data_IF_180429160845
#
_entry.id   IF_180429160845
#
_cell.length_a   1.000
_cell.length_b   1.000
_cell.length_c   1.000
_cell.angle_alpha   90.00
_cell.angle_beta   90.00
_cell.angle_gamma   90.00
#
_symmetry.space_group_name_H-M   'P 1'
#
loop_
_entity.id
_entity.type
_entity.pdbx_description
1 polymer ?
#
# COMPACT_ATOMS: atom_id res chain seq x y z
N UNK A 1 20.28 7.02 -47.01
CA UNK A 1 19.20 7.21 -46.88
C UNK A 1 18.21 5.90 -46.45
N UNK A 2 18.22 5.79 -45.51
CA UNK A 2 16.85 4.24 -44.70
C UNK A 2 15.59 5.01 -44.78
N UNK A 3 15.05 4.68 -45.62
CA UNK A 3 13.06 4.84 -45.65
C UNK A 3 12.96 4.33 -44.41
N UNK A 4 12.42 4.61 -43.55
CA UNK A 4 11.79 4.46 -42.15
C UNK A 4 10.37 3.79 -42.57
N UNK A 5 10.33 2.72 -42.54
CA UNK A 5 9.40 1.92 -42.76
C UNK A 5 8.00 2.38 -41.50
N UNK A 6 7.42 3.70 -41.84
CA UNK A 6 6.28 3.62 -41.24
C UNK A 6 4.85 2.31 -41.19
N UNK A 7 5.49 1.25 -40.41
CA UNK A 7 4.23 0.55 -40.05
C UNK A 7 3.27 0.92 -39.91
N UNK A 8 2.30 0.47 -41.01
CA UNK A 8 0.68 1.24 -40.34
C UNK A 8 0.25 0.63 -39.10
N UNK A 9 -0.13 1.52 -38.00
CA UNK A 9 -0.79 0.58 -36.77
C UNK A 9 -2.39 0.16 -37.25
N UNK A 10 -2.57 -0.86 -37.14
CA UNK A 10 -3.56 -1.69 -36.98
C UNK A 10 -4.40 -1.16 -36.73
N UNK A 11 -5.94 -0.57 -37.42
CA UNK A 11 -6.42 0.53 -36.64
C UNK A 11 -8.45 -0.48 -36.10
N UNK A 12 -8.24 -0.69 -35.06
CA UNK A 12 -9.61 -1.12 -34.93
C UNK A 12 -10.73 -0.27 -33.65
N UNK A 13 -11.97 0.23 -35.05
CA UNK A 13 -12.87 0.38 -34.86
C UNK A 13 -13.43 0.29 -32.86
N UNK A 14 -14.30 1.32 -32.54
CA UNK A 14 -15.19 1.40 -31.35
C UNK A 14 -16.54 -0.36 -31.88
N UNK A 15 -16.85 -0.31 -32.64
CA UNK A 15 -17.78 -1.42 -32.77
C UNK A 15 -17.18 -2.71 -32.63
N UNK A 16 -16.11 -3.13 -33.69
CA UNK A 16 -15.18 -4.44 -33.48
C UNK A 16 -14.53 -4.58 -32.30
N UNK A 17 -14.11 -3.33 -31.00
CA UNK A 17 -13.80 -3.75 -29.65
C UNK A 17 -15.19 -3.79 -28.93
N UNK A 18 -15.59 -3.40 -28.88
CA UNK A 18 -16.61 -3.13 -28.16
C UNK A 18 -17.54 -4.74 -28.42
N UNK A 19 -17.41 -5.98 -29.68
CA UNK A 19 -18.12 -6.98 -30.01
C UNK A 19 -16.90 -7.76 -29.10
N UNK A 20 -15.74 -7.20 -29.27
CA UNK A 20 -14.34 -8.47 -28.78
C UNK A 20 -14.81 -8.29 -27.37
N UNK A 21 -14.85 -7.40 -26.72
CA UNK A 21 -15.34 -7.37 -25.05
C UNK A 21 -16.72 -7.96 -24.73
N UNK A 22 -17.46 -7.72 -25.62
CA UNK A 22 -18.95 -8.55 -25.16
C UNK A 22 -19.01 -10.02 -25.33
N UNK A 23 -17.59 -10.70 -26.54
CA UNK A 23 -17.50 -12.40 -26.37
C UNK A 23 -16.63 -12.89 -24.79
N UNK A 24 -16.33 -11.27 -24.41
CA UNK A 24 -15.50 -11.90 -23.12
C UNK A 24 -16.29 -12.17 -21.73
N UNK A 25 -16.57 -13.51 -21.46
CA UNK A 25 -17.64 -13.86 -20.26
C UNK A 25 -16.89 -14.09 -19.48
N UNK A 26 -17.05 -12.90 -18.15
CA UNK A 26 -16.65 -13.14 -16.91
C UNK A 26 -18.02 -13.54 -16.01
N UNK A 27 -17.66 -14.41 -14.75
CA UNK A 27 -18.91 -14.96 -13.96
C UNK A 27 -18.72 -13.86 -12.69
N UNK A 28 -19.92 -14.03 -12.64
CA UNK A 28 -20.05 -12.84 -11.72
C UNK A 28 -19.36 -13.34 -10.10
N UNK A 29 -19.31 -14.45 -9.66
CA UNK A 29 -19.04 -15.82 -8.93
C UNK A 29 -17.49 -14.79 -9.20
N UNK A 30 -16.33 -14.81 -9.81
CA UNK A 30 -15.15 -14.55 -10.18
C UNK A 30 -15.12 -12.67 -9.32
N UNK A 31 -15.86 -11.95 -10.41
CA UNK A 31 -16.00 -10.91 -9.99
C UNK A 31 -16.45 -10.32 -8.40
N UNK A 32 -16.91 -10.87 -7.68
CA UNK A 32 -17.63 -11.20 -6.58
C UNK A 32 -16.47 -11.40 -5.66
N UNK A 33 -15.66 -12.55 -5.80
CA UNK A 33 -13.96 -12.97 -5.12
C UNK A 33 -13.01 -11.90 -5.02
N UNK A 34 -13.04 -10.92 -6.05
CA UNK A 34 -12.57 -9.79 -6.35
C UNK A 34 -12.92 -8.91 -5.83
N UNK A 35 -13.73 -8.36 -5.52
CA UNK A 35 -14.59 -7.29 -4.74
C UNK A 35 -14.00 -7.85 -3.16
N UNK A 36 -14.49 -9.25 -3.13
CA UNK A 36 -14.23 -9.80 -1.64
C UNK A 36 -12.88 -9.56 -0.91
N UNK A 37 -12.07 -9.80 -2.13
CA UNK A 37 -10.24 -9.90 -1.61
C UNK A 37 -9.62 -8.54 -1.79
N UNK A 38 -10.56 -7.74 -2.54
CA UNK A 38 -10.04 -5.89 -2.42
C UNK A 38 -10.90 -5.28 -0.98
N UNK A 39 -12.15 -5.65 -0.15
CA UNK A 39 -12.67 -5.66 1.11
C UNK A 39 -11.99 -5.92 2.18
N UNK A 40 -11.32 -6.86 2.08
CA UNK A 40 -10.74 -7.92 3.10
C UNK A 40 -9.33 -7.57 3.21
N UNK A 41 -8.65 -7.58 2.39
CA UNK A 41 -6.90 -6.54 2.14
C UNK A 41 -7.02 -5.52 2.46
N UNK A 42 -7.83 -4.55 1.68
CA UNK A 42 -7.82 -3.21 2.59
C UNK A 42 -8.39 -3.20 4.06
N UNK A 43 -9.28 -4.15 4.19
CA UNK A 43 -9.38 -4.03 6.05
C UNK A 43 -11.05 -3.34 5.53
N UNK A 44 -11.95 -2.96 4.69
CA UNK A 44 -13.10 -2.74 5.33
C UNK A 44 -14.40 -3.87 5.65
N UNK A 45 -14.17 -3.83 6.64
CA UNK A 45 -14.78 -4.90 7.82
C UNK A 45 -16.45 -5.29 7.95
N UNK A 46 -16.50 -4.09 7.69
CA UNK A 46 -17.99 -3.41 7.70
C UNK A 46 -18.79 -4.22 6.36
N UNK A 47 -17.73 -3.39 5.05
CA UNK A 47 -18.17 -4.05 3.94
C UNK A 47 -18.40 -5.13 3.13
N UNK A 48 -17.27 -5.66 3.80
CA UNK A 48 -17.18 -7.32 3.74
C UNK A 48 -17.95 -8.00 4.29
N UNK A 49 -18.09 -7.79 5.43
CA UNK A 49 -19.75 -8.54 6.03
C UNK A 49 -21.27 -8.36 5.38
N UNK A 50 -21.26 -7.28 4.77
CA UNK A 50 -22.41 -6.77 4.35
C UNK A 50 -22.58 -7.42 2.92
N UNK A 51 -21.85 -7.16 1.67
CA UNK A 51 -20.94 -7.74 0.95
C UNK A 51 -21.38 -8.81 0.58
N UNK A 52 -20.57 -10.09 1.90
CA UNK A 52 -21.00 -11.41 2.03
C UNK A 52 -22.23 -11.86 2.32
N UNK A 53 -23.19 -10.96 3.30
CA UNK A 53 -24.75 -11.46 3.17
C UNK A 53 -25.26 -11.07 1.72
N UNK A 54 -24.98 -10.28 1.10
CA UNK A 54 -25.94 -9.80 -0.38
C UNK A 54 -25.37 -10.59 -1.51
N UNK A 55 -24.17 -11.07 -1.38
CA UNK A 55 -23.04 -11.73 -2.56
C UNK A 55 -23.54 -13.42 -2.45
N UNK A 56 -23.68 -13.77 -1.07
CA UNK A 56 -23.13 -15.15 -1.18
C UNK A 56 -21.52 -15.61 -0.69
N UNK A 57 -20.75 -14.68 -1.42
CA UNK A 57 -19.47 -14.93 -1.98
C UNK A 57 -18.74 -14.73 0.13
N UNK A 58 -18.31 -16.11 0.56
CA UNK A 58 -17.47 -16.06 1.47
C UNK A 58 -16.09 -15.50 1.71
N UNK A 59 -15.28 -14.38 2.26
CA UNK A 59 -14.39 -14.36 2.44
C UNK A 59 -13.00 -15.74 3.10
N UNK A 60 -11.69 -15.51 2.37
CA UNK A 60 -11.23 -16.60 2.34
C UNK A 60 -10.15 -16.64 3.61
N UNK A 61 -10.78 -15.30 4.46
CA UNK A 61 -9.70 -15.11 6.00
C UNK A 61 -11.23 -15.28 6.96
N UNK A 62 -10.68 -15.54 8.17
CA UNK A 62 -11.79 -14.75 9.04
C UNK A 62 -11.98 -13.13 9.26
N UNK A 63 -12.92 -12.74 9.63
CA UNK A 63 -13.53 -11.59 9.57
C UNK A 63 -13.31 -11.13 10.95
N UNK A 64 -12.36 -11.80 11.95
CA UNK A 64 -12.43 -11.00 13.18
C UNK A 64 -10.59 -10.92 13.10
N UNK A 65 -9.94 -11.73 12.50
CA UNK A 65 -8.56 -11.79 12.36
C UNK A 65 -8.08 -10.14 10.89
N UNK A 66 -8.80 -9.86 10.52
CA UNK A 66 -9.11 -8.37 9.75
C UNK A 66 -9.58 -7.51 10.81
N UNK A 67 -10.16 -7.50 11.74
CA UNK A 67 -10.56 -6.43 12.80
C UNK A 67 -9.13 -6.29 13.17
N UNK A 68 -8.30 -7.68 13.94
CA UNK A 68 -7.54 -7.31 15.12
C UNK A 68 -6.30 -6.27 13.90
N UNK A 69 -6.06 -6.85 12.74
CA UNK A 69 -5.15 -6.31 11.86
C UNK A 69 -5.34 -4.67 11.47
N UNK A 70 -6.91 -4.49 11.47
CA UNK A 70 -7.16 -3.04 11.68
C UNK A 70 -7.31 -2.35 12.65
N UNK A 71 -7.37 -2.72 13.95
CA UNK A 71 -6.91 -2.34 15.40
C UNK A 71 -5.34 -2.07 15.21
N UNK A 72 -4.37 -2.93 14.63
CA UNK A 72 -2.96 -2.59 14.92
C UNK A 72 -2.72 -1.35 13.55
N UNK A 73 -3.55 -1.32 12.76
CA UNK A 73 -2.98 -0.30 11.56
C UNK A 73 -3.94 0.91 11.88
N UNK A 74 -4.47 1.09 12.25
CA UNK A 74 -5.13 2.09 13.21
C UNK A 74 -4.26 2.74 14.23
N UNK A 75 -3.81 2.07 15.15
CA UNK A 75 -3.28 2.13 16.59
C UNK A 75 -2.24 3.16 15.53
N UNK A 76 -1.36 2.59 14.52
CA UNK A 76 0.13 3.46 13.80
C UNK A 76 -0.51 4.18 13.20
N UNK A 77 -1.90 4.75 12.45
CA UNK A 77 -2.28 5.63 11.89
C UNK A 77 -2.60 7.10 12.90
N UNK A 78 -2.78 6.87 14.09
CA UNK A 78 -3.05 7.34 15.01
C UNK A 78 -1.89 8.09 15.97
N UNK A 79 -1.07 7.41 15.62
CA UNK A 79 0.38 7.95 16.37
C UNK A 79 0.52 7.00 17.48
N UNK A 80 -0.23 6.24 18.06
CA UNK A 80 0.23 5.40 19.19
C UNK A 80 0.88 4.14 18.73
N UNK A 81 2.02 4.16 18.17
CA UNK A 81 3.37 2.96 17.87
C UNK A 81 3.25 1.80 19.06
N UNK A 82 3.43 2.26 20.28
CA UNK A 82 3.35 1.33 21.34
C UNK A 82 2.23 0.06 21.90
N UNK A 83 0.98 0.64 21.35
CA UNK A 83 0.01 -0.22 21.46
C UNK A 83 -0.41 -1.26 19.93
N UNK A 84 0.72 -0.56 19.39
CA UNK A 84 0.15 -1.16 17.73
C UNK A 84 1.38 -2.55 18.05
N UNK A 85 2.46 -2.01 18.69
CA UNK A 85 3.84 -2.75 18.90
C UNK A 85 3.03 -4.55 19.89
N UNK A 86 2.41 -3.71 21.17
CA UNK A 86 1.71 -5.44 21.68
C UNK A 86 0.33 -5.81 21.16
N UNK A 87 -0.38 -4.55 19.94
CA UNK A 87 -0.95 -5.53 19.69
C UNK A 87 -0.41 -6.73 18.43
N UNK A 88 0.62 -6.16 17.61
CA UNK A 88 1.16 -7.50 16.29
C UNK A 88 1.67 -8.24 17.78
N UNK A 89 2.26 -7.95 18.74
CA UNK A 89 3.38 -9.23 19.25
C UNK A 89 2.17 -10.04 20.01
N UNK A 90 0.75 -10.02 20.59
CA UNK A 90 0.05 -10.53 21.08
C UNK A 90 -1.06 -11.26 19.48
N UNK A 91 -0.84 -10.72 18.14
CA UNK A 91 -1.11 -11.70 17.28
C UNK A 91 -0.63 -12.57 16.82
N UNK A 92 0.69 -12.23 16.92
CA UNK A 92 1.78 -13.28 16.18
C UNK A 92 3.09 -12.46 16.83
N UNK A 93 3.85 -13.02 17.78
CA UNK A 93 5.00 -12.17 18.31
C UNK A 93 6.32 -12.68 17.34
N UNK A 94 6.33 -13.35 16.31
CA UNK A 94 7.32 -13.95 15.35
C UNK A 94 7.53 -12.84 14.22
N UNK A 95 6.31 -11.98 13.82
CA UNK A 95 6.32 -10.94 13.29
C UNK A 95 7.42 -9.81 13.60
N UNK A 96 7.49 -9.42 14.60
CA UNK A 96 8.58 -8.41 14.96
C UNK A 96 10.09 -8.98 15.04
N UNK A 97 10.07 -10.27 15.57
CA UNK A 97 11.65 -10.89 15.61
C UNK A 97 12.13 -11.50 13.98
N UNK A 98 11.08 -12.01 13.21
CA UNK A 98 11.19 -11.96 11.99
C UNK A 98 11.94 -11.20 10.68
N UNK A 99 11.41 -10.04 10.97
CA UNK A 99 11.71 -8.28 10.12
C UNK A 99 11.91 -7.54 11.20
N UNK A 100 13.36 -7.64 11.47
CA UNK A 100 14.16 -6.48 12.00
C UNK A 100 13.98 -4.95 11.67
N UNK A 101 14.16 -5.01 10.29
CA UNK A 101 13.67 -3.47 9.45
C UNK A 101 12.23 -3.10 9.74
N UNK A 102 11.25 -3.94 9.98
CA UNK A 102 9.51 -3.31 10.47
C UNK A 102 9.88 -2.74 11.68
N UNK A 103 10.50 -3.61 12.29
CA UNK A 103 11.04 -3.26 14.16
C UNK A 103 11.09 -2.23 14.30
N UNK A 104 12.42 -1.98 13.05
CA UNK A 104 13.37 -0.41 13.19
C UNK A 104 12.28 0.60 12.91
N UNK A 105 11.75 0.64 11.76
CA UNK A 105 10.70 1.57 11.12
C UNK A 105 9.68 2.07 12.37
N UNK A 106 8.93 0.69 12.67
CA UNK A 106 8.07 1.37 14.18
C UNK A 106 8.21 1.66 15.65
N UNK A 107 9.98 1.82 16.13
CA UNK A 107 11.01 2.16 16.42
C UNK A 107 11.10 3.92 16.24
N UNK A 108 11.40 4.29 14.64
CA UNK A 108 11.46 5.31 13.76
C UNK A 108 10.76 6.03 14.10
N UNK A 109 9.28 5.21 14.33
CA UNK A 109 8.00 6.38 14.05
C UNK A 109 7.73 6.53 15.46
N UNK A 110 7.94 5.97 16.07
CA UNK A 110 7.71 6.13 17.97
C UNK A 110 8.87 7.29 18.30
N UNK A 111 10.12 7.23 18.30
CA UNK A 111 10.76 8.10 17.92
C UNK A 111 9.68 9.74 17.58
N UNK A 112 9.89 9.71 16.56
CA UNK A 112 8.83 10.92 15.12
C UNK A 112 7.48 11.34 16.20
N UNK A 113 6.67 10.63 16.88
CA UNK A 113 5.84 10.70 17.83
C UNK A 113 6.10 11.52 19.05
N UNK A 114 7.44 11.23 19.88
CA UNK A 114 7.87 11.98 21.15
C UNK A 114 8.28 13.18 20.35
N UNK A 115 8.54 13.35 19.07
CA UNK A 115 9.20 14.80 18.77
C UNK A 115 7.89 15.29 18.47
N UNK A 116 6.81 14.56 17.53
CA UNK A 116 5.73 15.50 17.35
C UNK A 116 4.87 15.86 18.99
N UNK A 117 5.43 15.21 19.78
CA UNK A 117 4.89 15.73 21.21
C UNK A 117 5.55 16.55 21.93
N UNK A 118 6.80 17.58 21.27
CA UNK A 118 7.27 18.42 22.23
C UNK A 118 8.43 17.79 23.26
N UNK A 119 8.44 16.47 23.45
CA UNK A 119 8.73 14.97 24.61
C UNK A 119 10.18 15.26 23.98
N UNK A 120 11.65 16.16 24.07
CA UNK A 120 12.46 16.19 23.35
C UNK A 120 13.52 15.54 24.47
N UNK A 121 13.51 15.72 25.54
CA UNK A 121 14.44 14.65 26.33
C UNK A 121 14.33 13.41 26.33
N UNK A 122 12.90 12.75 26.61
CA UNK A 122 12.41 11.33 25.94
C UNK A 122 12.63 11.36 24.75
N UNK A 123 12.39 11.74 24.04
CA UNK A 123 13.21 11.42 22.48
C UNK A 123 14.77 11.09 22.28
N UNK A 124 15.48 12.12 22.79
CA UNK A 124 17.02 12.47 22.67
C UNK A 124 17.54 10.28 23.80
N UNK A 125 16.48 10.27 24.52
CA UNK A 125 17.12 9.20 25.75
C UNK A 125 16.75 7.68 24.71
N UNK A 126 15.47 7.88 23.96
CA UNK A 126 15.07 6.49 23.44
C UNK A 126 15.75 6.42 22.04
N UNK A 127 16.39 7.31 21.25
CA UNK A 127 16.95 7.59 20.27
C UNK A 127 18.39 7.11 20.52
N UNK A 128 19.03 7.14 21.85
CA UNK A 128 20.51 6.53 22.06
C UNK A 128 20.09 4.90 22.46
N UNK A 129 19.23 4.81 23.24
CA UNK A 129 19.31 3.79 24.42
C UNK A 129 18.99 2.32 22.91
N UNK A 130 17.69 2.56 22.54
CA UNK A 130 17.11 1.92 21.17
C UNK A 130 17.43 1.91 19.97
N UNK A 131 17.76 3.23 19.10
CA UNK A 131 18.02 3.49 17.89
C UNK A 131 19.10 3.19 17.14
N UNK A 132 19.99 3.83 18.33
CA UNK A 132 21.91 3.69 18.04
C UNK A 132 22.38 2.66 17.81
N UNK A 133 22.01 1.48 18.68
CA UNK A 133 22.84 0.30 18.53
C UNK A 133 22.48 -0.30 17.55
N UNK A 134 21.06 0.02 16.63
CA UNK A 134 20.42 -0.80 15.70
C UNK A 134 21.30 0.00 14.37
N UNK A 135 21.32 1.30 14.25
CA UNK A 135 22.51 2.22 13.36
C UNK A 135 23.52 1.71 12.90
N UNK A 136 23.88 1.39 14.25
CA UNK A 136 25.51 0.75 14.24
C UNK A 136 25.87 -0.37 13.44
N UNK A 137 24.90 -1.23 13.63
CA UNK A 137 24.76 -2.47 13.19
C UNK A 137 24.54 -2.69 11.50
N UNK A 138 23.85 -1.82 11.13
CA UNK A 138 23.63 -1.64 9.78
C UNK A 138 23.46 -0.06 8.97
N UNK A 139 24.00 -0.02 8.04
CA UNK A 139 24.32 1.15 7.44
C UNK A 139 22.94 2.02 6.84
N UNK A 140 22.14 1.15 6.13
CA UNK A 140 20.64 1.64 6.04
C UNK A 140 19.73 2.66 7.02
N UNK A 141 20.13 1.68 8.32
CA UNK A 141 19.35 2.56 9.34
C UNK A 141 20.01 3.59 9.76
N UNK A 142 20.97 3.51 9.66
CA UNK A 142 21.99 4.52 10.67
C UNK A 142 21.59 5.86 8.98
N UNK A 143 21.19 6.04 7.89
CA UNK A 143 20.94 7.16 7.01
C UNK A 143 19.81 7.40 7.48
N UNK A 144 18.72 6.85 8.15
CA UNK A 144 17.25 6.95 8.23
C UNK A 144 17.40 7.81 9.35
N UNK A 145 18.24 7.12 10.77
CA UNK A 145 18.44 7.45 12.47
C UNK A 145 19.09 8.94 12.01
N UNK A 146 19.58 8.89 11.01
CA UNK A 146 20.48 10.02 11.22
C UNK A 146 19.07 11.98 10.84
N UNK A 147 18.17 11.47 9.50
CA UNK A 147 17.75 11.92 8.92
C UNK A 147 16.35 12.43 9.87
N UNK A 148 16.03 11.44 10.92
CA UNK A 148 15.03 11.44 12.14
C UNK A 148 15.19 12.10 13.47
N UNK A 149 16.87 12.29 13.78
CA UNK A 149 17.67 12.73 15.18
C UNK A 149 17.88 14.24 14.46
N UNK A 150 17.79 14.75 13.06
CA UNK A 150 17.94 15.81 12.65
C UNK A 150 16.82 16.59 13.22
N UNK A 151 15.18 16.06 12.89
CA UNK A 151 14.35 16.67 13.56
C UNK A 151 14.72 17.86 15.23
N UNK A 152 15.39 16.69 15.58
CA UNK A 152 15.51 17.27 17.45
C UNK A 152 16.75 18.50 16.92
N UNK A 153 17.80 18.73 16.06
CA UNK A 153 18.27 20.09 16.01
C UNK A 153 17.69 21.17 15.67
N UNK A 154 16.13 20.85 15.19
CA UNK A 154 15.42 22.09 14.48
C UNK A 154 14.33 22.24 15.73
N UNK A 155 14.56 23.88 15.71
CA UNK A 155 12.84 24.53 16.42
C UNK A 155 11.96 24.57 15.63
N UNK A 156 11.89 24.98 14.98
CA UNK A 156 10.81 25.12 13.88
C UNK A 156 10.83 24.09 12.79
N UNK A 157 10.02 23.37 12.75
CA UNK A 157 10.04 21.82 11.83
C UNK A 157 9.57 22.01 10.37
N UNK A 158 8.59 23.51 10.30
CA UNK A 158 8.76 24.25 8.98
C UNK A 158 9.53 24.38 8.16
N UNK A 159 10.46 24.58 9.09
CA UNK A 159 11.83 24.85 8.07
C UNK A 159 12.74 23.78 7.61
N UNK A 160 12.69 22.34 8.41
CA UNK A 160 13.42 21.03 8.52
C UNK A 160 13.04 20.72 7.05
N UNK A 161 14.63 20.71 6.64
CA UNK A 161 14.63 19.86 5.31
C UNK A 161 14.02 18.30 4.83
N UNK A 162 14.14 17.96 6.22
CA UNK A 162 13.22 16.05 6.57
C UNK A 162 12.14 16.71 7.41
N UNK A 163 11.32 17.51 7.39
CA UNK A 163 9.99 17.96 7.56
C UNK A 163 9.05 16.76 6.99
N UNK A 164 9.12 16.42 5.89
CA UNK A 164 8.50 14.97 5.47
C UNK A 164 8.04 13.46 5.93
N UNK A 165 9.16 13.87 7.09
CA UNK A 165 9.09 12.42 7.99
C UNK A 165 7.77 12.97 9.24
N UNK A 166 7.66 14.16 9.44
CA UNK A 166 6.27 14.46 10.16
C UNK A 166 5.09 14.49 9.56
N UNK A 167 4.99 14.18 8.00
CA UNK A 167 3.65 14.11 7.40
C UNK A 167 3.19 12.67 7.71
N UNK A 168 1.45 13.07 7.64
CA UNK A 168 0.71 11.91 7.81
C UNK A 168 0.75 10.84 6.79
N UNK A 169 1.63 11.04 5.61
CA UNK A 169 2.06 9.98 4.69
C UNK A 169 3.04 9.25 5.25
N UNK A 170 4.16 9.26 6.40
CA UNK A 170 5.17 8.47 7.28
C UNK A 170 4.17 7.71 7.93
N UNK A 171 3.32 8.07 8.46
CA UNK A 171 3.05 6.83 9.51
C UNK A 171 2.09 6.09 8.84
N UNK A 172 1.06 6.66 7.72
CA UNK A 172 0.50 5.51 6.53
C UNK A 172 1.35 4.45 5.37
N UNK A 173 2.99 4.87 5.44
CA UNK A 173 4.19 4.54 5.01
C UNK A 173 4.24 3.13 5.75
N UNK A 174 5.06 3.21 7.28
CA UNK A 174 4.53 2.19 8.65
C UNK A 174 3.47 1.54 8.46
N UNK A 175 2.32 2.38 8.54
CA UNK A 175 1.20 1.02 8.66
C UNK A 175 0.68 0.22 7.96
N UNK A 176 1.14 0.55 6.53
CA UNK A 176 1.07 -0.31 5.63
C UNK A 176 1.95 -1.49 5.42
N UNK A 177 3.65 -1.15 5.81
CA UNK A 177 4.19 -2.28 5.69
C UNK A 177 3.82 -3.38 7.01
N UNK A 178 3.36 -2.67 8.10
CA UNK A 178 2.90 -3.42 9.52
C UNK A 178 1.90 -4.30 8.83
N UNK A 179 0.67 -3.70 8.27
CA UNK A 179 -0.24 -4.03 7.72
C UNK A 179 0.31 -5.74 6.66
N UNK A 180 0.76 -4.94 5.72
CA UNK A 180 1.53 -6.14 4.99
C UNK A 180 2.42 -7.39 5.54
N UNK A 181 3.15 -7.45 6.52
CA UNK A 181 3.76 -8.46 7.45
C UNK A 181 2.88 -9.10 7.95
N UNK A 182 1.79 -8.61 8.60
CA UNK A 182 0.49 -9.54 9.54
C UNK A 182 -0.17 -10.11 8.29
N UNK A 183 -0.10 -9.65 7.11
CA UNK A 183 -1.10 -10.77 6.07
C UNK A 183 0.44 -11.62 5.63
N UNK A 184 1.20 -11.46 5.37
CA UNK A 184 2.44 -12.44 5.18
C UNK A 184 2.29 -13.46 6.06
N UNK A 185 2.32 -13.13 7.37
CA UNK A 185 2.40 -14.62 8.35
C UNK A 185 1.32 -14.95 8.29
N UNK A 186 0.07 -14.68 8.40
CA UNK A 186 -1.08 -15.35 7.98
C UNK A 186 -1.12 -15.96 6.88
N UNK A 187 -0.16 -16.36 6.05
CA UNK A 187 -0.20 -16.76 4.30
C UNK A 187 -1.08 -16.06 3.65
N UNK A 188 -1.48 -14.86 3.83
CA UNK A 188 -2.42 -14.11 2.90
C UNK A 188 -1.86 -13.54 1.83
N UNK A 189 -2.08 -12.55 0.53
CA UNK A 189 -1.74 -11.75 -0.47
C UNK A 189 -1.65 -10.49 0.48
N UNK A 190 -0.63 -9.97 -0.27
CA UNK A 190 -0.15 -8.69 0.38
C UNK A 190 -0.48 -7.75 0.25
N UNK A 191 -0.74 -7.85 -1.13
CA UNK A 191 -1.66 -6.67 -1.92
C UNK A 191 -2.94 -7.09 -2.91
N UNK A 192 -4.13 -5.93 -2.78
CA UNK A 192 -5.33 -6.42 -3.34
C UNK A 192 -5.47 -6.89 -4.53
N UNK A 193 -5.83 -7.70 -5.19
CA UNK A 193 -5.82 -8.35 -6.81
C UNK A 193 -6.24 -7.21 -7.53
N UNK A 194 -7.30 -5.94 -7.28
CA UNK A 194 -8.16 -5.31 -8.20
C UNK A 194 -7.22 -4.09 -8.51
N UNK A 195 -6.53 -3.88 -8.00
CA UNK A 195 -5.34 -2.69 -7.91
C UNK A 195 -4.09 -3.13 -9.18
N UNK A 196 -3.68 -4.51 -8.86
CA UNK A 196 -2.69 -5.06 -9.94
C UNK A 196 -3.24 -5.47 -11.12
N UNK A 197 -4.57 -5.68 -11.40
CA UNK A 197 -5.50 -5.60 -12.69
C UNK A 197 -5.97 -4.82 -13.32
N UNK A 198 -6.07 -3.07 -12.45
CA UNK A 198 -6.13 -2.04 -13.12
C UNK A 198 -4.89 -1.77 -13.65
N UNK A 199 -3.60 -2.18 -13.07
CA UNK A 199 -2.00 -1.35 -13.51
C UNK A 199 -1.99 -2.33 -14.87
N UNK A 200 -2.50 -3.75 -14.50
CA UNK A 200 -2.33 -4.59 -15.99
C UNK A 200 -3.09 -4.28 -17.30
N UNK A 201 -4.37 -3.43 -16.85
CA UNK A 201 -4.99 -3.09 -18.01
C UNK A 201 -4.06 -1.89 -18.61
N UNK A 202 -3.55 -0.60 -17.89
CA UNK A 202 -2.84 0.28 -18.22
C UNK A 202 -1.65 0.00 -18.98
N UNK A 203 -0.83 -1.31 -18.53
CA UNK A 203 0.37 -2.00 -19.22
C UNK A 203 0.00 -2.61 -20.70
N UNK A 204 -1.03 -3.08 -20.68
CA UNK A 204 -1.38 -3.74 -21.31
C UNK A 204 -2.00 -2.44 -23.38
N UNK A 205 -2.39 -1.90 -22.35
CA UNK A 205 -2.92 -0.51 -23.46
C UNK A 205 -1.41 -0.18 -23.76
N UNK A 206 -0.48 0.37 -22.95
CA UNK A 206 0.72 1.05 -23.56
C UNK A 206 1.51 -0.08 -24.46
N UNK A 207 1.65 -1.48 -24.46
CA UNK A 207 1.76 -2.33 -25.23
C UNK A 207 1.23 -2.03 -26.48
N UNK A 208 -0.07 -2.19 -26.62
CA UNK A 208 -1.10 -1.94 -27.57
C UNK A 208 -0.78 -0.49 -28.49
N UNK A 209 -0.57 0.46 -27.98
CA UNK A 209 -0.52 2.02 -28.27
C UNK A 209 0.96 2.05 -29.64
N UNK A 210 1.78 0.85 -29.17
CA UNK A 210 2.82 0.76 -30.14
C UNK A 210 2.45 0.03 -31.42
N UNK A 211 1.53 -0.66 -31.75
CA UNK A 211 0.98 -1.58 -32.89
C UNK A 211 -0.27 -1.14 -33.22
N UNK A 212 -1.49 -0.70 -32.20
CA UNK A 212 -2.63 -0.91 -33.16
C UNK A 212 -3.12 0.80 -32.20
N UNK A 213 -4.15 1.05 -33.12
CA UNK A 213 -5.24 2.26 -32.99
C UNK A 213 -6.67 1.68 -33.00
N UNK A 214 -7.12 2.22 -31.28
CA UNK A 214 -7.74 1.10 -30.87
C UNK A 214 -9.09 2.42 -29.76
N UNK A 215 -9.60 1.74 -29.44
CA UNK A 215 -10.46 2.85 -28.17
C UNK A 215 -9.85 2.68 -26.47
N UNK A 216 -9.38 3.66 -25.90
CA UNK A 216 -8.36 3.15 -24.90
C UNK A 216 -9.16 3.83 -24.07
N UNK A 217 -9.20 3.44 -23.13
CA UNK A 217 -9.70 3.65 -21.25
C UNK A 217 -8.78 4.43 -21.26
N UNK A 218 -8.61 5.98 -20.34
CA UNK A 218 -8.03 6.88 -20.24
C UNK A 218 -8.32 6.94 -18.58
N UNK A 219 -9.76 7.23 -18.62
CA UNK A 219 -10.49 7.34 -17.07
C UNK A 219 -11.00 6.23 -16.73
N UNK A 220 -10.13 5.58 -15.57
CA UNK A 220 -10.51 4.02 -14.87
C UNK A 220 -11.87 3.98 -14.55
N UNK A 221 -12.08 5.52 -13.89
CA UNK A 221 -13.25 5.41 -12.74
C UNK A 221 -14.37 6.12 -13.46
N UNK A 222 -14.55 6.23 -14.87
CA UNK A 222 -15.79 6.36 -15.49
C UNK A 222 -15.67 5.14 -16.20
N UNK A 223 -14.74 4.47 -16.52
CA UNK A 223 -14.42 3.23 -17.41
C UNK A 223 -14.87 3.17 -18.62
N UNK A 224 -14.52 5.01 -19.27
CA UNK A 224 -14.72 5.51 -20.64
C UNK A 224 -13.77 5.02 -21.51
N UNK A 225 -14.41 4.09 -22.80
CA UNK A 225 -13.20 4.41 -24.06
C UNK A 225 -13.44 5.50 -24.84
N UNK A 226 -12.02 6.30 -24.70
CA UNK A 226 -11.84 7.02 -25.96
C UNK A 226 -11.66 6.71 -27.31
N UNK A 227 -12.35 7.14 -28.98
CA UNK A 227 -12.04 6.56 -29.70
C UNK A 227 -10.65 6.78 -30.50
N UNK A 228 -9.82 6.13 -31.16
CA UNK A 228 -8.69 6.03 -31.35
C UNK A 228 -8.41 7.90 -32.20
N UNK A 229 -7.55 8.58 -31.84
CA UNK A 229 -6.97 9.59 -32.36
C UNK A 229 -6.82 8.89 -33.89
N UNK A 230 -7.26 9.18 -34.74
CA UNK A 230 -7.33 9.17 -36.27
C UNK A 230 -5.65 9.90 -36.60
#
# INVERSE_FOLDING_TARGET
MGKGESSSKKIVSREEWERKLAEVKIRKEDMNKLVMNFLVTEGYVDAAEKFQHESGTSPEVDLGSITDRMAVRKAVQCGNVEDAIEKVNDLNPEILDTNPQLFFHLQQQRLIELIRSGKLEEALEFAQEELAPRGEENHSFLEELERTVALLAFEDTSNCPVGDLLDFSQRQKTASELNAAILTSQSHEKDPKLPSLLKMLIWSQNQLDEKVSYPRINDIVAARLEDPVT
#
